data_IF_891936550343
#
_entry.id   IF_891936550343
#
_cell.length_a   1.000
_cell.length_b   1.000
_cell.length_c   1.000
_cell.angle_alpha   90.00
_cell.angle_beta   90.00
_cell.angle_gamma   90.00
#
_symmetry.space_group_name_H-M   'P 1'
#
loop_
_entity.id
_entity.type
_entity.pdbx_description
1 polymer ?
#
# COMPACT_ATOMS: atom_id res chain seq x y z
N UNK A 1 -20.42 -24.65 -1.22
CA UNK A 1 -19.41 -24.31 -0.97
C UNK A 1 -18.54 -24.06 -1.30
N UNK A 2 -17.93 -22.32 -2.24
CA UNK A 2 -17.27 -22.52 -3.37
C UNK A 2 -16.10 -21.76 -2.54
N UNK A 3 -14.81 -22.21 -2.79
CA UNK A 3 -13.45 -21.82 -1.66
C UNK A 3 -12.72 -21.46 -3.39
N UNK A 4 -12.49 -20.05 -2.61
CA UNK A 4 -11.37 -19.42 -3.79
C UNK A 4 -10.50 -18.84 -2.86
N UNK A 5 -9.33 -19.65 -2.93
CA UNK A 5 -8.03 -19.61 -2.50
C UNK A 5 -7.05 -18.10 -3.30
N UNK A 6 -7.25 -17.01 -3.42
CA UNK A 6 -7.16 -15.61 -3.42
C UNK A 6 -5.98 -15.50 -3.05
N UNK A 7 -4.77 -16.14 -3.57
CA UNK A 7 -3.35 -15.01 -3.94
C UNK A 7 -3.70 -13.98 -4.58
N UNK A 8 -4.25 -13.03 -3.68
CA UNK A 8 -4.73 -12.13 -4.48
C UNK A 8 -3.86 -11.05 -5.82
N UNK A 9 -3.57 -11.17 -6.69
CA UNK A 9 -2.75 -10.91 -7.96
C UNK A 9 -3.16 -11.25 -9.27
N UNK A 10 -2.95 -10.25 -10.00
CA UNK A 10 -2.81 -10.91 -11.32
C UNK A 10 -1.55 -11.38 -12.00
N UNK A 11 -1.29 -11.39 -13.28
CA UNK A 11 0.45 -11.71 -13.61
C UNK A 11 0.15 -11.76 -15.70
N UNK A 12 0.90 -11.09 -16.13
CA UNK A 12 1.07 -10.87 -18.05
C UNK A 12 1.15 -12.80 -18.17
N UNK A 13 0.94 -12.86 -19.25
CA UNK A 13 1.97 -13.90 -19.98
C UNK A 13 2.99 -14.17 -19.82
N UNK A 14 4.17 -14.91 -19.65
CA UNK A 14 5.29 -14.92 -18.92
C UNK A 14 5.41 -14.83 -17.45
N UNK A 15 4.44 -14.64 -16.68
CA UNK A 15 5.04 -14.57 -14.97
C UNK A 15 5.19 -13.24 -14.28
N UNK A 16 4.79 -12.37 -14.95
CA UNK A 16 5.27 -10.47 -14.37
C UNK A 16 3.97 -10.19 -13.44
N UNK A 17 3.76 -9.67 -12.09
CA UNK A 17 2.47 -9.20 -11.40
C UNK A 17 2.85 -8.43 -12.10
N UNK A 18 1.11 -8.01 -12.02
CA UNK A 18 0.68 -6.58 -13.16
C UNK A 18 -0.57 -6.07 -11.72
N UNK A 19 -1.53 -6.81 -11.25
CA UNK A 19 -1.59 -6.23 -9.75
C UNK A 19 -1.98 -6.79 -8.81
N UNK A 20 -2.04 -6.07 -7.62
CA UNK A 20 -2.00 -7.19 -5.82
C UNK A 20 -2.91 -6.13 -5.50
N UNK A 21 -3.66 -6.92 -4.78
CA UNK A 21 -5.12 -6.42 -3.84
C UNK A 21 -4.37 -5.95 -2.77
N UNK A 22 -3.67 -6.56 -1.96
CA UNK A 22 -2.77 -5.74 -0.95
C UNK A 22 -2.70 -6.90 0.42
N UNK A 23 -2.33 -6.98 1.50
CA UNK A 23 -2.86 -7.22 2.62
C UNK A 23 -3.47 -7.19 3.66
N UNK A 24 -4.69 -8.33 4.23
CA UNK A 24 -5.69 -8.70 4.71
C UNK A 24 -5.56 -7.45 6.17
N UNK A 25 -5.99 -6.42 6.36
CA UNK A 25 -5.47 -5.32 7.40
C UNK A 25 -6.59 -5.77 8.63
N UNK A 26 -7.59 -6.44 8.68
CA UNK A 26 -8.53 -6.70 9.63
C UNK A 26 -9.88 -6.80 9.34
N UNK A 27 -10.11 -5.80 8.61
CA UNK A 27 -11.35 -5.40 7.86
C UNK A 27 -11.27 -5.60 6.33
N UNK A 28 -10.35 -5.39 5.39
CA UNK A 28 -10.36 -5.52 3.79
C UNK A 28 -8.64 -6.01 3.69
N UNK A 29 -9.06 -6.37 2.23
CA UNK A 29 -6.97 -5.87 1.54
C UNK A 29 -6.69 -4.44 1.53
N UNK A 30 -5.85 -4.16 1.45
CA UNK A 30 -4.98 -2.96 1.77
C UNK A 30 -5.01 -1.89 -0.11
N UNK A 31 -5.24 -2.96 -0.63
CA UNK A 31 -5.71 -2.24 -2.54
C UNK A 31 -7.18 -2.74 -2.42
N UNK A 32 -7.50 -3.02 -1.50
CA UNK A 32 -9.37 -3.23 -2.18
C UNK A 32 -9.87 -1.76 -1.82
N UNK A 33 -11.73 -1.36 -2.41
CA UNK A 33 -12.43 -0.32 -2.04
C UNK A 33 -12.32 0.41 -1.14
N UNK A 34 -12.19 1.64 -0.97
CA UNK A 34 -12.05 2.47 0.27
C UNK A 34 -14.17 2.08 1.44
N UNK A 35 -14.50 1.32 0.62
CA UNK A 35 -15.81 1.15 1.23
C UNK A 35 -16.35 -0.26 1.95
N UNK A 36 -16.41 0.10 2.81
CA UNK A 36 -17.04 -1.36 3.60
C UNK A 36 -18.37 -1.24 3.15
N UNK A 37 -18.40 -2.73 2.54
CA UNK A 37 -20.28 -2.86 2.14
C UNK A 37 -20.88 -2.95 3.07
N UNK A 38 -21.92 -2.53 2.74
CA UNK A 38 -23.44 -2.93 3.94
C UNK A 38 -24.19 -3.85 3.24
N UNK A 39 -23.80 -4.92 1.92
CA UNK A 39 -24.04 -5.65 1.41
C UNK A 39 -23.48 -7.34 1.55
N UNK A 40 -22.40 -7.38 1.70
CA UNK A 40 -21.31 -8.58 2.50
C UNK A 40 -20.49 -7.80 3.56
N UNK A 41 -20.55 -9.40 4.39
CA UNK A 41 -19.49 -9.40 5.33
C UNK A 41 -18.42 -10.08 4.67
N UNK A 42 -17.55 -9.07 4.48
CA UNK A 42 -15.68 -10.04 4.38
C UNK A 42 -15.38 -10.56 5.64
N UNK A 43 -14.91 -11.91 5.25
CA UNK A 43 -14.61 -13.12 6.18
C UNK A 43 -13.13 -13.52 5.51
N UNK A 44 -11.58 -13.24 6.16
CA UNK A 44 -10.56 -14.10 6.08
C UNK A 44 -10.19 -14.61 7.13
N UNK A 45 -9.36 -15.63 6.64
CA UNK A 45 -9.07 -17.02 7.51
C UNK A 45 -7.36 -17.06 7.16
N UNK A 46 -6.29 -16.82 8.08
CA UNK A 46 -4.95 -17.27 7.64
C UNK A 46 -4.35 -17.98 9.01
N UNK A 47 -3.80 -19.28 9.15
CA UNK A 47 -4.06 -20.26 10.34
C UNK A 47 -2.94 -21.62 9.67
N UNK A 48 -2.52 -22.04 10.24
CA UNK A 48 -1.41 -23.12 9.61
C UNK A 48 -1.85 -23.84 9.02
N UNK A 49 -3.36 -24.59 8.67
CA UNK A 49 -4.04 -25.26 8.02
C UNK A 49 -4.77 -24.81 6.89
N UNK A 50 -5.37 -23.81 6.62
CA UNK A 50 -5.71 -22.91 5.77
C UNK A 50 -5.68 -21.64 5.42
N UNK A 51 -5.73 -21.10 4.11
CA UNK A 51 -5.61 -19.26 3.99
C UNK A 51 -6.52 -19.15 3.08
N UNK A 52 -8.42 -18.38 3.36
CA UNK A 52 -8.68 -18.00 2.27
C UNK A 52 -9.35 -17.16 2.81
N UNK A 53 -9.90 -16.53 1.56
CA UNK A 53 -11.45 -15.30 1.56
C UNK A 53 -12.60 -16.18 1.50
N UNK A 54 -13.62 -15.70 1.97
CA UNK A 54 -14.96 -15.40 2.09
C UNK A 54 -15.32 -14.58 1.98
N UNK A 55 -17.02 -14.43 1.97
CA UNK A 55 -17.88 -13.74 2.23
C UNK A 55 -19.40 -13.85 2.59
N UNK A 56 -20.17 -13.26 3.31
CA UNK A 56 -21.46 -13.71 4.04
C UNK A 56 -22.38 -12.25 3.57
N UNK A 57 -23.34 -12.82 3.16
CA UNK A 57 -24.34 -11.82 2.23
C UNK A 57 -25.66 -11.12 3.39
N UNK A 58 -25.43 -12.15 4.68
CA UNK A 58 -26.58 -11.56 5.35
C UNK A 58 -27.78 -11.19 4.91
N UNK A 59 -28.36 -10.85 3.64
CA UNK A 59 -29.56 -10.83 3.32
C UNK A 59 -29.92 -11.51 1.82
N UNK A 60 -31.15 -12.23 1.53
CA UNK A 60 -31.25 -13.14 0.53
C UNK A 60 -32.04 -12.33 -0.19
N UNK A 61 -31.82 -11.04 -0.61
CA UNK A 61 -32.47 -10.29 -1.46
C UNK A 61 -31.51 -9.90 -3.34
N UNK A 62 -30.27 -10.48 -2.12
CA UNK A 62 -28.86 -10.51 -3.57
C UNK A 62 -28.20 -11.51 -3.70
N UNK A 63 -27.63 -11.22 -5.13
CA UNK A 63 -26.80 -12.72 -5.31
C UNK A 63 -25.47 -11.71 -5.91
N UNK A 64 -24.02 -12.04 -5.23
CA UNK A 64 -22.80 -11.78 -5.38
C UNK A 64 -22.03 -13.21 -6.16
N UNK A 65 -20.92 -12.42 -6.78
CA UNK A 65 -20.11 -13.01 -7.22
C UNK A 65 -18.64 -12.43 -7.21
N UNK A 66 -17.59 -12.70 -6.90
CA UNK A 66 -16.12 -12.35 -7.54
C UNK A 66 -16.03 -13.10 -9.04
N UNK A 67 -15.54 -12.99 -9.84
CA UNK A 67 -15.12 -13.32 -11.11
C UNK A 67 -13.61 -12.25 -11.52
N UNK A 68 -12.98 -13.27 -12.86
CA UNK A 68 -12.28 -12.56 -13.12
C UNK A 68 -12.68 -12.42 -14.73
N UNK A 69 -12.48 -11.27 -15.62
CA UNK A 69 -13.41 -11.27 -16.94
C UNK A 69 -12.08 -11.31 -17.58
N UNK A 70 -12.61 -11.70 -19.10
CA UNK A 70 -11.56 -12.01 -20.25
C UNK A 70 -10.40 -11.09 -20.66
N UNK A 71 -10.37 -9.98 -20.28
CA UNK A 71 -9.48 -8.63 -20.47
C UNK A 71 -8.53 -8.88 -18.71
N UNK A 72 -9.02 -10.07 -17.92
CA UNK A 72 -7.69 -10.42 -16.49
C UNK A 72 -8.47 -9.51 -14.97
N UNK A 73 -9.34 -8.16 -15.66
CA UNK A 73 -9.56 -7.80 -14.49
C UNK A 73 -10.67 -8.20 -13.02
N UNK A 74 -10.31 -8.07 -12.16
CA UNK A 74 -11.22 -8.51 -11.03
C UNK A 74 -12.51 -7.86 -10.92
N UNK A 75 -13.34 -8.59 -10.94
CA UNK A 75 -14.93 -7.96 -10.69
C UNK A 75 -15.97 -8.48 -9.69
N UNK A 76 -16.22 -7.34 -9.20
CA UNK A 76 -17.39 -8.33 -7.81
C UNK A 76 -19.11 -7.88 -8.66
N UNK A 77 -19.90 -8.52 -8.87
CA UNK A 77 -20.75 -8.45 -9.49
C UNK A 77 -22.11 -8.98 -8.95
N UNK A 78 -22.99 -8.00 -9.30
CA UNK A 78 -24.18 -8.20 -8.28
C UNK A 78 -25.86 -8.20 -8.99
N UNK A 79 -26.22 -9.30 -8.97
CA UNK A 79 -28.04 -9.71 -9.18
C UNK A 79 -29.05 -8.97 -8.12
N UNK A 80 -29.66 -8.39 -8.27
CA UNK A 80 -30.67 -7.68 -7.47
C UNK A 80 -32.01 -8.92 -7.95
N UNK A 81 -32.94 -8.57 -6.60
CA UNK A 81 -33.95 -9.55 -6.79
C UNK A 81 -34.71 -8.96 -7.73
N UNK A 82 -34.81 -9.92 -8.72
CA UNK A 82 -36.27 -9.11 -10.09
C UNK A 82 -35.54 -9.03 -11.11
N UNK A 83 -34.12 -8.69 -11.20
CA UNK A 83 -33.17 -8.50 -12.41
C UNK A 83 -32.75 -9.70 -12.67
N UNK A 84 -32.33 -9.75 -14.31
CA UNK A 84 -31.65 -10.86 -14.87
C UNK A 84 -30.77 -10.21 -15.40
N UNK A 85 -30.30 -9.09 -15.04
CA UNK A 85 -28.72 -8.63 -15.58
C UNK A 85 -27.83 -8.56 -14.00
N UNK A 86 -26.39 -8.72 -14.60
CA UNK A 86 -25.52 -8.52 -13.44
C UNK A 86 -25.27 -6.78 -13.34
N UNK A 87 -24.70 -6.71 -12.31
CA UNK A 87 -24.34 -5.14 -12.67
C UNK A 87 -23.25 -5.57 -11.73
N UNK A 88 -21.88 -4.60 -12.18
CA UNK A 88 -20.52 -4.67 -11.80
C UNK A 88 -20.39 -3.54 -10.33
N UNK A 89 -20.18 -3.94 -9.17
CA UNK A 89 -20.26 -3.19 -8.31
C UNK A 89 -18.73 -2.49 -8.40
N UNK A 90 -17.83 -3.41 -8.38
CA UNK A 90 -16.37 -2.99 -8.45
C UNK A 90 -15.41 -3.54 -9.53
N UNK A 91 -14.83 -2.81 -9.99
CA UNK A 91 -13.20 -3.68 -10.71
C UNK A 91 -12.02 -3.33 -10.38
N UNK A 92 -11.35 -3.99 -10.50
CA UNK A 92 -9.32 -3.88 -10.15
C UNK A 92 -8.74 -4.49 -11.34
N UNK A 93 -7.71 -3.99 -11.72
CA UNK A 93 -7.47 -1.87 -11.58
C UNK A 93 -8.44 -1.33 -11.94
N UNK A 94 -8.59 -0.29 -11.33
CA UNK A 94 -9.14 1.07 -11.47
C UNK A 94 -8.60 1.84 -12.28
N UNK A 95 -7.48 2.00 -11.94
CA UNK A 95 -6.36 3.33 -12.19
C UNK A 95 -5.08 2.88 -12.24
N UNK A 96 -4.12 4.17 -12.78
CA UNK A 96 -3.10 3.28 -13.39
C UNK A 96 -1.77 3.07 -11.92
N UNK A 97 -2.71 3.98 -10.91
CA UNK A 97 -1.62 3.66 -9.67
C UNK A 97 -1.91 1.89 -8.83
N UNK A 98 -3.26 1.34 -9.74
CA UNK A 98 -3.71 -0.16 -9.73
C UNK A 98 -2.46 -0.88 -10.08
N UNK A 99 -1.56 -0.49 -11.51
CA UNK A 99 -0.77 -1.34 -11.85
C UNK A 99 0.76 -1.28 -10.90
N UNK A 100 1.25 -2.63 -10.56
CA UNK A 100 1.97 -3.70 -9.90
C UNK A 100 3.25 -2.51 -9.82
N UNK A 101 3.78 -1.61 -9.26
CA UNK A 101 4.99 -0.91 -9.34
C UNK A 101 4.74 0.24 -10.33
N UNK A 102 4.21 0.61 -10.14
CA UNK A 102 3.53 2.23 -11.00
C UNK A 102 5.09 2.94 -10.99
N UNK A 103 5.37 3.60 -9.40
CA UNK A 103 6.11 4.23 -9.02
C UNK A 103 7.88 3.74 -8.96
N UNK A 104 7.80 2.53 -9.53
CA UNK A 104 9.09 1.66 -8.78
C UNK A 104 9.64 1.52 -7.35
N UNK A 105 10.65 0.94 -6.89
CA UNK A 105 10.84 1.13 -6.06
C UNK A 105 10.87 2.84 -4.84
N UNK A 106 10.57 2.68 -3.62
CA UNK A 106 10.38 3.65 -2.60
C UNK A 106 10.17 5.05 -3.33
N UNK A 107 8.73 4.58 -4.60
CA UNK A 107 8.08 5.74 -4.84
C UNK A 107 6.48 5.84 -4.30
N UNK A 108 5.57 6.63 -4.17
CA UNK A 108 4.16 6.34 -3.93
C UNK A 108 3.27 6.94 -4.98
N UNK A 109 2.32 6.24 -5.58
CA UNK A 109 1.64 6.53 -6.47
C UNK A 109 0.10 7.58 -5.85
N UNK A 110 0.13 8.58 -6.76
CA UNK A 110 -1.15 9.00 -6.58
C UNK A 110 -1.92 9.63 -7.89
N UNK A 111 -3.33 9.10 -7.56
CA UNK A 111 -3.70 9.24 -9.15
C UNK A 111 -4.71 10.52 -9.24
N UNK A 112 -4.19 11.55 -8.46
CA UNK A 112 -4.55 12.92 -8.76
C UNK A 112 -3.87 13.97 -8.80
N UNK A 113 -2.17 12.97 -8.74
CA UNK A 113 -0.85 13.87 -8.62
C UNK A 113 -0.20 14.45 -9.72
N UNK A 114 0.08 15.54 -9.88
CA UNK A 114 1.11 15.99 -10.83
C UNK A 114 2.23 16.56 -10.57
N UNK A 115 3.47 15.98 -10.66
CA UNK A 115 3.66 14.17 -11.21
C UNK A 115 2.35 12.67 -10.86
N UNK A 116 2.14 11.80 -11.16
CA UNK A 116 1.47 10.92 -10.28
C UNK A 116 2.12 10.27 -9.68
N UNK A 117 3.52 9.83 -9.83
CA UNK A 117 4.34 9.06 -8.84
C UNK A 117 5.56 10.31 -8.34
N UNK A 118 5.78 10.12 -6.42
CA UNK A 118 6.84 10.60 -5.77
C UNK A 118 7.25 10.01 -5.24
N UNK A 119 9.09 10.56 -5.11
CA UNK A 119 9.45 9.75 -3.91
C UNK A 119 8.88 9.73 -2.71
N UNK A 120 9.35 8.91 -1.59
CA UNK A 120 9.03 8.95 -0.57
C UNK A 120 9.61 9.85 0.36
N UNK A 121 9.37 10.99 1.24
CA UNK A 121 10.48 11.85 2.23
C UNK A 121 11.16 11.21 2.56
N UNK A 122 12.30 11.94 2.19
CA UNK A 122 14.05 11.75 2.60
C UNK A 122 14.26 10.76 0.73
N UNK A 123 13.72 10.48 0.05
CA UNK A 123 14.24 10.16 -0.86
C UNK A 123 14.25 11.00 -2.26
N UNK A 124 14.81 10.46 -3.40
CA UNK A 124 15.04 11.14 -4.83
C UNK A 124 15.23 10.67 -5.56
N UNK A 125 15.32 10.80 -7.22
CA UNK A 125 15.18 9.54 -8.33
C UNK A 125 15.95 9.01 -8.25
N UNK A 126 16.04 7.38 -8.66
CA UNK A 126 17.05 7.37 -9.11
C UNK A 126 18.42 7.60 -10.51
N UNK A 127 17.25 8.42 -11.08
CA UNK A 127 17.72 8.79 -12.42
C UNK A 127 16.39 10.07 -12.69
N UNK A 128 17.26 11.19 -12.99
CA UNK A 128 16.43 12.47 -12.97
C UNK A 128 15.85 12.86 -14.07
N UNK A 129 16.44 12.24 -15.16
CA UNK A 129 16.25 12.42 -16.52
C UNK A 129 15.29 11.43 -16.77
N UNK A 130 15.07 10.14 -16.60
CA UNK A 130 13.89 9.55 -16.95
C UNK A 130 12.59 10.09 -16.23
N UNK A 131 12.90 10.37 -14.68
CA UNK A 131 11.39 11.36 -14.33
C UNK A 131 11.10 12.20 -14.84
N UNK A 132 11.91 13.13 -15.51
CA UNK A 132 11.27 14.35 -16.20
C UNK A 132 10.60 13.78 -17.31
N UNK A 133 11.00 12.65 -18.03
CA UNK A 133 9.57 12.19 -18.92
C UNK A 133 8.90 11.28 -18.33
N UNK A 134 8.73 11.04 -17.27
CA UNK A 134 7.53 10.26 -16.76
C UNK A 134 8.07 9.19 -16.94
N UNK A 135 9.29 8.91 -16.85
CA UNK A 135 9.70 7.22 -16.51
C UNK A 135 10.20 7.19 -14.95
N UNK A 136 8.83 6.21 -14.04
CA UNK A 136 9.02 6.16 -12.94
C UNK A 136 9.83 5.15 -12.74
N UNK A 137 10.06 3.97 -13.42
CA UNK A 137 10.72 2.23 -13.24
C UNK A 137 12.17 2.66 -12.69
N UNK A 138 12.89 3.20 -12.72
CA UNK A 138 14.13 3.22 -11.39
C UNK A 138 13.86 3.67 -10.14
N UNK A 139 12.72 3.97 -10.06
CA UNK A 139 12.41 4.52 -8.39
C UNK A 139 13.07 5.51 -7.83
N UNK A 140 13.40 5.37 -6.90
CA UNK A 140 13.67 6.60 -5.31
C UNK A 140 15.28 5.36 -4.97
N UNK A 141 16.14 6.71 -4.61
CA UNK A 141 16.84 6.21 -3.94
C UNK A 141 17.06 7.12 -2.59
N UNK A 142 17.43 6.55 -1.22
CA UNK A 142 17.51 7.48 -0.20
C UNK A 142 18.97 8.99 -0.26
N UNK A 143 18.12 9.91 0.09
CA UNK A 143 18.63 11.32 -0.12
C UNK A 143 20.22 11.14 0.54
N UNK A 144 20.12 10.69 1.71
CA UNK A 144 21.53 10.48 2.65
C UNK A 144 21.35 8.82 3.06
N UNK A 145 22.43 8.28 3.91
CA UNK A 145 22.64 6.83 4.45
C UNK A 145 21.62 7.28 5.96
N UNK A 146 20.98 5.77 6.12
CA UNK A 146 20.18 5.94 7.06
C UNK A 146 21.73 6.25 8.55
N UNK A 147 20.91 7.09 9.09
CA UNK A 147 21.98 7.31 10.40
C UNK A 147 21.65 6.08 11.96
N UNK A 148 21.16 5.37 11.93
CA UNK A 148 21.10 4.16 13.19
C UNK A 148 21.36 4.49 14.98
N UNK A 149 21.92 5.49 14.69
CA UNK A 149 22.59 5.84 16.20
C UNK A 149 22.74 7.07 16.18
N UNK A 150 22.04 7.98 15.55
CA UNK A 150 21.24 9.32 15.69
C UNK A 150 20.64 10.24 14.59
N UNK A 151 19.50 10.23 15.18
CA UNK A 151 18.73 10.88 15.17
C UNK A 151 17.59 10.45 13.42
N UNK A 152 17.90 9.16 13.17
CA UNK A 152 16.65 8.34 12.39
C UNK A 152 14.97 8.53 12.79
N UNK A 153 14.61 8.76 12.36
CA UNK A 153 12.76 8.86 12.99
C UNK A 153 11.94 8.30 11.60
N UNK A 154 10.52 9.13 12.16
CA UNK A 154 9.62 8.37 11.14
C UNK A 154 8.88 9.18 10.72
N UNK A 155 8.21 9.13 8.85
CA UNK A 155 7.63 10.14 8.46
C UNK A 155 6.12 8.87 8.43
N UNK A 156 5.26 9.57 9.07
CA UNK A 156 3.94 8.94 8.91
C UNK A 156 3.30 8.83 7.59
N UNK A 157 3.11 8.35 6.83
CA UNK A 157 2.20 7.76 5.41
C UNK A 157 0.91 7.70 5.87
N UNK A 158 -0.27 9.13 5.35
CA UNK A 158 -1.49 8.54 5.39
C UNK A 158 -2.47 7.68 4.42
N UNK A 159 -3.14 7.02 5.12
CA UNK A 159 -4.32 6.46 3.66
C UNK A 159 -3.50 5.33 2.48
N UNK A 160 -2.77 4.71 2.93
CA UNK A 160 -2.04 3.78 1.88
C UNK A 160 -2.57 2.44 1.27
N UNK A 161 -2.49 1.95 0.43
CA UNK A 161 -1.95 0.99 -0.25
C UNK A 161 -0.68 0.31 0.34
N UNK A 162 -0.46 -0.60 1.77
CA UNK A 162 1.00 -0.93 2.23
C UNK A 162 1.57 -1.28 1.18
N UNK A 163 3.31 -1.76 1.19
CA UNK A 163 4.72 -2.04 -0.09
C UNK A 163 4.03 -4.00 0.26
N UNK A 164 4.21 -4.47 -1.58
CA UNK A 164 4.47 -5.69 -1.42
C UNK A 164 4.79 -6.72 -0.33
N UNK A 165 4.75 -7.63 -0.09
CA UNK A 165 5.02 -9.05 0.20
C UNK A 165 6.35 -9.44 0.01
N UNK A 166 7.29 -8.62 1.49
CA UNK A 166 8.42 -9.08 1.66
C UNK A 166 8.94 -8.14 2.96
N UNK A 167 8.14 -9.01 4.01
CA UNK A 167 7.92 -8.40 5.22
C UNK A 167 7.68 -9.57 6.55
N UNK A 168 8.41 -8.87 7.97
CA UNK A 168 8.12 -9.79 8.87
C UNK A 168 6.77 -9.48 9.76
N UNK A 169 6.09 -10.09 10.48
CA UNK A 169 5.22 -9.59 10.96
C UNK A 169 5.27 -10.40 12.75
N UNK A 170 4.07 -9.71 13.46
CA UNK A 170 4.27 -10.12 14.58
C UNK A 170 2.60 -9.59 15.79
N UNK A 171 2.00 -10.61 15.83
CA UNK A 171 0.42 -10.05 16.33
C UNK A 171 0.37 -9.49 17.63
N UNK A 172 1.41 -9.87 18.58
CA UNK A 172 1.27 -9.58 19.71
C UNK A 172 1.86 -8.11 20.26
N UNK A 173 2.94 -7.38 19.05
CA UNK A 173 3.29 -6.19 19.24
C UNK A 173 2.34 -5.03 19.26
N UNK A 174 2.22 -3.68 19.55
CA UNK A 174 1.57 -2.58 19.42
C UNK A 174 2.91 -1.43 18.30
N UNK A 175 2.14 -0.65 17.48
CA UNK A 175 2.91 -0.19 16.96
C UNK A 175 4.10 0.93 17.51
N UNK A 176 4.17 0.68 18.61
CA UNK A 176 5.16 1.82 19.48
C UNK A 176 6.30 0.76 19.57
N UNK A 177 6.23 -0.35 20.13
CA UNK A 177 6.72 -1.55 19.99
C UNK A 177 7.24 -2.10 18.76
N UNK A 178 6.59 -1.57 17.35
CA UNK A 178 7.10 -2.40 15.97
C UNK A 178 7.93 -1.11 15.83
N UNK A 179 7.76 -0.07 15.75
CA UNK A 179 8.90 1.29 15.80
C UNK A 179 10.34 0.75 16.46
N UNK A 180 10.27 0.68 18.04
CA UNK A 180 11.39 0.74 18.84
C UNK A 180 11.86 -0.44 17.90
N UNK A 181 11.48 -1.77 17.81
CA UNK A 181 12.24 -2.70 16.94
C UNK A 181 13.06 -2.65 15.71
N UNK A 182 11.88 -1.95 15.06
CA UNK A 182 12.86 -1.40 14.01
C UNK A 182 13.82 -0.31 14.08
N UNK A 183 13.67 0.55 15.04
CA UNK A 183 14.75 1.34 15.44
C UNK A 183 16.31 0.48 15.22
N UNK A 184 16.16 -0.68 16.30
CA UNK A 184 17.16 -1.07 16.81
C UNK A 184 17.83 -1.95 15.72
N UNK A 185 17.03 -1.91 14.33
CA UNK A 185 17.31 -2.95 13.44
C UNK A 185 17.59 -1.47 12.01
N UNK A 186 18.74 -1.35 11.82
CA UNK A 186 19.27 -0.30 10.87
C UNK A 186 18.85 -0.72 9.61
N UNK A 187 18.47 -1.89 9.16
CA UNK A 187 17.94 -2.57 7.65
C UNK A 187 16.41 -2.16 7.48
N UNK A 188 15.29 -1.73 8.85
CA UNK A 188 14.15 -1.80 8.80
C UNK A 188 13.44 -0.13 7.82
N UNK A 189 12.87 -0.57 7.43
CA UNK A 189 12.59 0.80 6.30
C UNK A 189 10.81 1.17 6.53
N UNK A 190 10.16 0.88 6.95
CA UNK A 190 8.73 1.09 7.35
C UNK A 190 8.26 -0.11 8.40
N UNK A 191 7.45 0.69 9.21
CA UNK A 191 6.17 -0.14 9.68
C UNK A 191 4.89 0.18 9.83
N UNK A 192 4.31 -0.61 10.05
CA UNK A 192 2.63 -0.98 10.16
C UNK A 192 1.83 -1.72 11.02
N UNK A 193 0.71 -0.81 11.61
CA UNK A 193 -0.67 -1.85 11.99
C UNK A 193 -0.44 -3.41 11.34
N UNK A 194 -0.62 -4.48 11.85
CA UNK A 194 -0.97 -5.51 11.14
C UNK A 194 -2.69 -5.76 10.61
N UNK A 195 -3.22 -5.33 11.93
CA UNK A 195 -5.07 -4.94 11.73
C UNK A 195 -5.43 -3.63 12.68
N UNK A 196 -6.13 -2.99 11.66
CA UNK A 196 -6.70 -1.66 11.92
C UNK A 196 -8.14 -1.37 12.67
N UNK A 197 -8.49 -2.88 13.07
CA UNK A 197 -9.51 -2.57 13.98
C UNK A 197 -9.21 -1.90 15.20
N UNK A 198 -10.43 -0.95 15.92
CA UNK A 198 -10.31 -0.58 17.59
C UNK A 198 -9.24 0.74 17.14
N UNK A 199 -8.00 0.18 18.13
CA UNK A 199 -6.52 1.32 17.94
C UNK A 199 -5.86 0.84 16.85
N UNK A 200 -6.08 -0.36 16.46
CA UNK A 200 -4.94 -0.92 15.60
C UNK A 200 -4.32 -1.94 16.55
N UNK A 201 -3.22 -3.42 15.91
CA UNK A 201 -2.77 -4.12 16.24
C UNK A 201 -1.96 -4.71 15.75
N UNK A 202 -1.12 -5.53 16.35
CA UNK A 202 -0.08 -6.32 15.37
C UNK A 202 0.86 -5.43 14.92
N UNK A 203 1.79 -5.82 14.51
CA UNK A 203 2.93 -5.37 13.96
C UNK A 203 3.90 -5.84 12.69
N UNK A 204 4.17 -5.10 11.62
CA UNK A 204 4.79 -5.11 10.37
C UNK A 204 5.46 -4.34 9.93
N UNK A 205 6.94 -5.18 9.52
CA UNK A 205 8.42 -4.70 9.47
C UNK A 205 8.85 -4.45 8.22
N UNK A 206 9.03 -4.18 7.37
CA UNK A 206 9.59 -4.04 5.87
C UNK A 206 11.22 -3.66 5.82
N UNK A 207 12.25 -4.64 5.52
CA UNK A 207 13.86 -4.75 5.78
C UNK A 207 14.35 -4.59 4.33
N UNK A 208 13.25 -4.07 3.09
CA UNK A 208 14.02 -3.60 1.57
C UNK A 208 13.25 -2.36 1.01
N UNK A 209 13.62 -1.93 0.24
CA UNK A 209 13.12 -1.52 -0.90
C UNK A 209 11.42 -1.71 -0.83
N UNK A 210 10.94 -0.53 -0.89
CA UNK A 210 9.55 -0.53 -0.31
C UNK A 210 8.57 -0.15 -2.30
N UNK A 211 7.85 -1.53 -2.34
CA UNK A 211 7.34 -1.06 -3.52
C UNK A 211 6.02 -1.56 -3.49
N UNK A 212 4.74 -0.59 -4.63
CA UNK A 212 4.41 -1.39 -5.25
C UNK A 212 2.48 -0.38 -3.86
N UNK A 213 3.63 0.88 -3.94
CA UNK A 213 2.40 1.86 -2.98
C UNK A 213 1.75 3.11 -3.62
N UNK A 214 0.52 3.07 -3.04
CA UNK A 214 -0.43 4.25 -3.56
C UNK A 214 -0.95 4.60 -2.49
N UNK A 215 -1.51 5.99 -2.75
CA UNK A 215 -2.17 6.06 -1.48
C UNK A 215 -3.41 6.42 -2.22
N UNK A 216 -4.79 6.10 -1.70
CA UNK A 216 -6.20 5.97 -1.36
C UNK A 216 -6.94 6.75 -1.15
N UNK A 217 -7.70 7.25 -2.07
CA UNK A 217 -8.65 8.36 -2.37
C UNK A 217 -10.30 7.67 -1.17
N UNK A 218 -10.18 7.83 -0.31
CA UNK A 218 -11.39 7.48 0.06
C UNK A 218 -11.80 8.24 1.91
N UNK A 219 -12.69 8.07 2.57
CA UNK A 219 -12.92 8.78 3.67
C UNK A 219 -11.73 8.33 4.96
N UNK A 220 -11.68 9.20 5.87
CA UNK A 220 -10.35 8.93 6.81
C UNK A 220 -10.52 7.59 7.82
N UNK A 221 -9.24 6.71 7.39
CA UNK A 221 -9.64 5.36 8.24
C UNK A 221 -9.50 4.48 7.41
N UNK A 222 -8.24 4.28 6.26
CA UNK A 222 -7.66 3.72 5.61
C UNK A 222 -6.04 3.17 6.24
N UNK A 223 -5.47 2.83 5.97
CA UNK A 223 -3.81 1.98 6.24
C UNK A 223 -3.28 2.88 6.39
N UNK A 224 -2.45 3.16 7.67
CA UNK A 224 -1.31 4.26 7.65
C UNK A 224 -0.06 3.36 8.06
N UNK A 225 0.87 3.72 7.17
CA UNK A 225 2.12 3.29 7.12
C UNK A 225 3.54 4.45 7.78
N UNK A 226 4.38 3.93 8.59
CA UNK A 226 5.81 4.81 8.93
C UNK A 226 6.73 4.38 8.27
N UNK A 227 7.28 5.34 7.36
CA UNK A 227 8.62 4.78 7.07
C UNK A 227 9.88 5.19 7.96
N UNK A 228 10.73 4.66 8.12
CA UNK A 228 11.90 5.10 8.44
C UNK A 228 12.82 6.47 7.37
N UNK A 229 13.17 7.49 7.99
CA UNK A 229 13.84 8.54 7.34
C UNK A 229 14.62 9.16 8.06
N UNK A 230 15.27 9.72 7.67
CA UNK A 230 16.70 10.58 8.34
C UNK A 230 15.98 12.07 8.81
N UNK A 231 15.50 11.81 10.22
CA UNK A 231 15.58 13.34 10.44
C UNK A 231 16.67 14.32 10.65
N UNK A 232 17.12 15.58 9.89
CA UNK A 232 18.16 16.02 10.38
C UNK A 232 17.80 16.58 11.76
N UNK A 233 18.45 17.23 13.00
CA UNK A 233 18.14 18.13 14.20
C UNK A 233 17.69 19.26 13.38
N UNK A 234 16.45 19.76 13.59
CA UNK A 234 16.11 20.58 14.11
C UNK A 234 16.29 21.84 13.66
N UNK A 235 17.37 22.34 13.07
CA UNK A 235 18.12 23.21 13.17
C UNK A 235 17.95 24.65 11.84
N UNK A 236 16.48 25.56 12.04
CA UNK A 236 16.29 26.55 11.07
C UNK A 236 17.40 27.43 11.48
N UNK A 237 18.64 27.34 10.81
CA UNK A 237 19.48 28.19 10.39
C UNK A 237 20.58 27.91 9.21
N UNK A 238 21.14 28.03 8.68
CA UNK A 238 20.91 29.39 7.79
C UNK A 238 20.85 29.10 6.32
N UNK A 239 21.19 30.02 5.31
CA UNK A 239 21.41 30.95 5.38
C UNK A 239 21.22 32.10 4.12
N UNK A 240 21.09 33.71 3.75
CA UNK A 240 20.55 34.06 2.40
C UNK A 240 21.67 33.64 1.39
N UNK A 241 21.42 34.03 0.17
CA UNK A 241 22.93 34.00 -0.65
C UNK A 241 23.86 35.24 -1.06
N UNK A 242 25.09 35.38 -0.62
CA UNK A 242 25.96 36.21 -1.04
C UNK A 242 26.12 36.77 -2.44
N UNK A 243 25.76 38.11 -2.32
CA UNK A 243 25.89 38.61 -3.65
C UNK A 243 27.43 39.58 -3.57
N UNK A 244 27.63 38.78 -4.74
CA UNK A 244 29.14 39.17 -5.38
C UNK A 244 28.95 40.34 -6.08
N UNK A 245 29.25 41.02 -5.28
CA UNK A 245 29.66 42.50 -6.26
C UNK A 245 31.41 42.37 -6.66
N UNK A 246 31.37 42.56 -7.62
CA UNK A 246 33.27 42.85 -8.79
C UNK A 246 32.86 43.65 -8.96
N UNK A 247 33.91 44.81 -8.30
CA UNK A 247 34.59 45.69 -9.01
C UNK A 247 35.88 45.02 -9.81
#
# INVERSE_FOLDING_TARGET
MHWITQRGGQTKPGGGKTFRSGIWNGLRFSGSFSFTSTLYKSIFVANKDEIYYMFDLGNNSIITKLTVNQSGMNQRLILDKGSSEWTIMFSSPKDTCDDYGQCGANGICRSNGNPICECLAGFIPKSQSQWAISDWSSGCTRRRPLDCQKGDGFVKLKNVKLPDLDFCHNESMNLEQCKAECLNNCSCMAVANLDIKGRGSGCIMWFDDLIDIRELVGPSGEQDMVSCNCLQPFNLLYDPPETKEKR
#
